data_IF_189777388867
#
_entry.id   IF_189777388867
#
_cell.length_a   1.000
_cell.length_b   1.000
_cell.length_c   1.000
_cell.angle_alpha   90.00
_cell.angle_beta   90.00
_cell.angle_gamma   90.00
#
_symmetry.space_group_name_H-M   'P 1'
#
loop_
_entity.id
_entity.type
_entity.pdbx_description
1 polymer ?
#
# COMPACT_ATOMS: atom_id res chain seq x y z
N UNK A 1 10.27 12.51 -22.96
CA UNK A 1 10.41 11.45 -22.27
C UNK A 1 8.42 11.33 -21.82
N UNK A 2 7.99 10.59 -21.31
CA UNK A 2 6.99 10.34 -20.79
C UNK A 2 7.65 10.09 -19.29
N UNK A 3 7.41 10.85 -18.16
CA UNK A 3 7.15 10.91 -16.69
C UNK A 3 6.44 9.83 -15.82
N UNK A 4 6.20 8.69 -16.60
CA UNK A 4 5.72 7.54 -16.35
C UNK A 4 5.87 6.00 -16.59
N UNK A 5 5.45 5.38 -15.77
CA UNK A 5 5.81 4.19 -15.65
C UNK A 5 4.43 3.47 -15.42
N UNK A 6 4.09 2.32 -15.93
CA UNK A 6 3.06 1.32 -15.96
C UNK A 6 3.25 -0.22 -15.60
N UNK A 7 2.39 -0.53 -14.81
CA UNK A 7 2.66 -2.03 -14.37
C UNK A 7 1.47 -2.88 -14.40
N UNK A 8 0.91 -3.36 -15.07
CA UNK A 8 0.11 -3.88 -15.52
C UNK A 8 0.03 -5.20 -14.82
N UNK A 9 -1.42 -5.87 -14.47
CA UNK A 9 -1.23 -6.84 -13.12
C UNK A 9 -1.13 -7.74 -13.89
N UNK A 10 -1.12 -8.18 -14.53
CA UNK A 10 -0.02 -9.48 -15.41
C UNK A 10 1.15 -9.67 -15.90
N UNK A 11 1.62 -8.79 -15.43
CA UNK A 11 3.49 -8.79 -15.33
C UNK A 11 3.42 -8.69 -14.16
N UNK A 12 2.90 -8.77 -12.70
CA UNK A 12 3.45 -8.90 -11.99
C UNK A 12 4.21 -9.85 -11.32
N UNK A 13 5.41 -10.28 -10.70
CA UNK A 13 5.86 -11.44 -10.33
C UNK A 13 4.97 -12.58 -9.42
N UNK A 14 4.63 -13.59 -9.20
CA UNK A 14 3.84 -14.16 -8.80
C UNK A 14 4.36 -15.14 -8.18
N UNK A 15 4.34 -15.66 -6.43
CA UNK A 15 4.59 -16.85 -6.32
C UNK A 15 3.38 -17.15 -5.09
N UNK A 16 2.84 -18.79 -5.55
CA UNK A 16 1.79 -19.29 -5.27
C UNK A 16 2.52 -20.52 -4.33
N UNK A 17 2.26 -20.42 -2.56
CA UNK A 17 2.91 -21.63 -1.69
C UNK A 17 1.41 -22.37 -1.10
N UNK A 18 0.32 -22.66 -2.17
CA UNK A 18 -0.82 -23.04 -1.70
C UNK A 18 -1.72 -21.92 -0.60
N UNK A 19 -0.69 -22.02 0.70
CA UNK A 19 -1.49 -21.24 1.51
C UNK A 19 -1.67 -19.60 1.30
N UNK A 20 -0.37 -19.24 0.55
CA UNK A 20 -0.31 -17.71 0.16
C UNK A 20 0.19 -17.66 -1.43
N UNK A 21 -0.79 -16.92 -1.93
CA UNK A 21 -0.94 -16.51 -3.09
C UNK A 21 -0.47 -14.97 -3.11
N UNK A 22 1.18 -14.61 -3.91
CA UNK A 22 1.39 -13.30 -3.35
C UNK A 22 1.81 -12.91 -4.99
N UNK A 23 0.89 -11.46 -5.25
CA UNK A 23 1.42 -10.69 -6.29
C UNK A 23 2.41 -9.40 -5.89
N UNK A 24 3.66 -9.43 -6.46
CA UNK A 24 4.20 -8.68 -6.52
C UNK A 24 4.49 -7.52 -7.48
N UNK A 25 4.51 -6.22 -7.32
CA UNK A 25 4.76 -4.98 -7.73
C UNK A 25 5.97 -4.68 -8.14
N UNK A 26 7.04 -5.31 -7.28
CA UNK A 26 8.65 -5.03 -7.05
C UNK A 26 9.23 -5.99 -6.68
N UNK A 27 10.59 -6.21 -7.00
CA UNK A 27 11.16 -7.04 -6.73
C UNK A 27 10.95 -7.72 -5.70
N UNK A 28 10.61 -8.84 -5.25
CA UNK A 28 10.25 -9.57 -4.11
C UNK A 28 11.08 -11.15 -3.26
N UNK A 29 11.21 -11.52 -2.61
CA UNK A 29 11.83 -13.21 -2.22
C UNK A 29 12.54 -13.00 -3.63
N UNK A 30 12.21 -13.93 -4.00
CA UNK A 30 13.13 -15.12 -5.00
C UNK A 30 12.55 -14.62 -6.69
N UNK A 31 11.56 -13.50 -6.65
CA UNK A 31 11.36 -12.81 -8.05
C UNK A 31 12.17 -11.71 -8.08
N UNK A 32 12.61 -11.77 -9.33
CA UNK A 32 13.33 -10.12 -9.44
C UNK A 32 13.52 -9.93 -11.04
N UNK A 33 13.28 -8.23 -11.18
CA UNK A 33 13.15 -8.01 -12.31
C UNK A 33 13.80 -6.81 -12.27
N UNK A 34 15.15 -6.34 -12.65
CA UNK A 34 15.65 -5.18 -12.78
C UNK A 34 14.97 -3.96 -12.95
N UNK A 35 13.71 -3.63 -13.61
CA UNK A 35 13.28 -2.58 -14.16
C UNK A 35 12.28 -2.43 -12.98
N UNK A 36 12.03 -3.20 -12.00
CA UNK A 36 11.26 -3.06 -11.15
C UNK A 36 11.59 -3.34 -9.70
N UNK A 37 12.31 -2.39 -8.97
CA UNK A 37 13.22 -2.82 -7.82
C UNK A 37 12.35 -2.17 -6.73
N UNK A 38 12.29 -0.88 -7.38
CA UNK A 38 11.44 0.31 -6.48
C UNK A 38 11.09 1.13 -6.80
N UNK A 39 10.00 2.24 -6.63
CA UNK A 39 9.59 3.36 -6.99
C UNK A 39 9.71 4.30 -5.84
N UNK A 40 10.86 5.05 -6.51
CA UNK A 40 10.99 6.22 -5.37
C UNK A 40 11.53 5.64 -4.15
N UNK A 41 11.01 5.85 -2.95
CA UNK A 41 10.63 5.57 -1.72
C UNK A 41 10.15 3.82 -1.84
N UNK A 42 8.86 3.78 -2.30
CA UNK A 42 8.55 2.38 -2.35
C UNK A 42 8.98 1.23 -2.40
N UNK A 43 9.76 0.28 -1.86
CA UNK A 43 10.01 -0.85 -2.23
C UNK A 43 9.28 -2.14 -2.06
N UNK A 44 8.58 -1.98 -1.51
CA UNK A 44 7.23 -3.24 -1.57
C UNK A 44 6.29 -3.06 -1.92
N UNK A 45 5.32 -3.38 -2.55
CA UNK A 45 3.62 -3.35 -2.98
C UNK A 45 3.22 -5.05 -3.24
N UNK A 46 2.65 -5.68 -2.23
CA UNK A 46 2.37 -6.95 -2.47
C UNK A 46 0.53 -7.27 -2.59
N UNK A 47 0.40 -7.90 -3.17
CA UNK A 47 -1.14 -8.49 -3.02
C UNK A 47 -1.33 -9.74 -2.82
N UNK A 48 -1.63 -10.09 -1.31
CA UNK A 48 -1.53 -11.04 -0.83
C UNK A 48 -2.91 -11.80 -0.87
N UNK A 49 -2.95 -12.79 -0.88
CA UNK A 49 -4.39 -13.71 -0.33
C UNK A 49 -4.12 -14.77 0.45
N UNK A 50 -4.21 -14.78 1.80
CA UNK A 50 -3.42 -15.89 2.79
C UNK A 50 -4.91 -16.77 2.94
N UNK A 51 -5.07 -18.31 3.21
CA UNK A 51 -5.71 -19.30 3.38
C UNK A 51 -6.31 -18.97 4.68
N UNK A 52 -7.43 -19.42 5.24
CA UNK A 52 -7.68 -19.75 6.49
C UNK A 52 -6.70 -20.19 7.56
N UNK A 53 -6.63 -19.48 8.45
CA UNK A 53 -6.33 -20.00 9.69
C UNK A 53 -4.34 -20.09 9.71
N UNK A 54 -3.64 -19.97 8.14
CA UNK A 54 -2.44 -19.44 7.71
C UNK A 54 -2.04 -18.41 8.10
N UNK A 55 -0.59 -18.26 8.01
CA UNK A 55 0.23 -17.04 8.08
C UNK A 55 1.43 -17.10 7.98
N UNK A 56 2.05 -15.67 8.14
CA UNK A 56 3.71 -15.97 8.37
C UNK A 56 4.22 -16.13 9.45
N UNK A 57 4.82 -16.85 9.92
CA UNK A 57 5.65 -17.05 11.47
C UNK A 57 6.66 -15.92 11.59
N UNK A 58 7.13 -16.05 12.98
CA UNK A 58 7.97 -14.96 12.94
C UNK A 58 8.85 -14.34 12.42
N UNK A 59 9.42 -13.80 11.84
CA UNK A 59 10.39 -13.06 11.41
C UNK A 59 10.55 -11.67 11.26
N UNK A 60 11.85 -11.24 11.39
CA UNK A 60 12.68 -9.83 11.65
C UNK A 60 12.15 -8.88 10.52
N UNK A 61 12.36 -7.57 10.60
CA UNK A 61 12.40 -6.38 10.15
C UNK A 61 13.36 -5.52 10.64
N UNK A 62 13.92 -4.28 10.10
CA UNK A 62 14.57 -3.52 10.15
C UNK A 62 15.04 -1.98 9.34
N UNK A 63 14.61 -0.93 10.02
CA UNK A 63 14.53 0.29 8.89
C UNK A 63 13.78 0.22 7.85
N UNK A 64 12.72 -0.27 8.13
CA UNK A 64 11.22 -0.18 6.99
C UNK A 64 10.21 -0.25 7.66
N UNK A 65 9.60 1.13 6.86
CA UNK A 65 8.01 1.21 7.50
C UNK A 65 7.14 0.34 6.58
N UNK A 66 6.28 -0.43 7.28
CA UNK A 66 5.47 -1.69 6.92
C UNK A 66 4.11 -1.51 6.89
N UNK A 67 3.33 -1.01 6.00
CA UNK A 67 1.95 -0.23 6.17
C UNK A 67 0.86 -1.72 5.49
N UNK A 68 -0.36 -2.55 6.32
CA UNK A 68 -0.90 -3.54 5.86
C UNK A 68 -2.09 -2.77 5.44
N UNK A 69 -3.02 -3.14 4.27
CA UNK A 69 -4.39 -2.53 4.17
C UNK A 69 -5.10 -3.63 3.95
N UNK A 70 -5.73 -4.30 4.78
CA UNK A 70 -6.74 -5.12 4.40
C UNK A 70 -7.68 -4.78 3.35
N UNK A 71 -8.21 -5.74 2.35
CA UNK A 71 -8.89 -5.50 1.08
C UNK A 71 -10.51 -6.50 1.53
N UNK A 72 -9.85 -8.17 2.26
CA UNK A 72 -11.23 -8.79 2.71
C UNK A 72 -10.43 -9.55 3.35
N UNK A 73 -11.66 -10.03 4.85
CA UNK A 73 -11.09 -10.72 5.77
C UNK A 73 -10.63 -9.82 6.53
N UNK A 74 -9.60 -10.70 7.69
CA UNK A 74 -9.12 -9.88 8.31
C UNK A 74 -7.15 -10.38 8.97
N UNK A 75 -6.18 -9.44 9.12
CA UNK A 75 -5.07 -10.45 9.70
C UNK A 75 -4.86 -10.04 11.24
N UNK A 76 -4.48 -11.12 11.97
CA UNK A 76 -4.31 -11.13 13.16
C UNK A 76 -2.34 -10.81 13.32
N UNK A 77 -1.90 -9.98 13.94
CA UNK A 77 -0.66 -9.32 14.46
C UNK A 77 -0.10 -9.79 15.73
N UNK A 78 0.97 -10.04 16.03
CA UNK A 78 1.84 -9.94 17.12
C UNK A 78 3.39 -10.03 16.84
N UNK A 79 4.17 -8.80 17.67
CA UNK A 79 5.29 -8.04 18.06
C UNK A 79 5.92 -8.54 19.13
N UNK A 80 7.68 -8.50 18.90
CA UNK A 80 8.60 -8.59 20.08
C UNK A 80 8.15 -7.26 20.99
N UNK A 81 7.20 -6.21 20.34
CA UNK A 81 7.12 -5.33 21.69
C UNK A 81 6.20 -5.73 22.64
N UNK A 82 5.23 -6.72 22.35
CA UNK A 82 4.30 -6.91 23.20
C UNK A 82 2.83 -6.59 22.07
N UNK A 83 3.02 -5.99 21.37
CA UNK A 83 1.56 -5.87 20.65
C UNK A 83 0.97 -6.64 19.83
N UNK A 84 -0.56 -6.76 20.27
CA UNK A 84 -1.19 -8.35 19.76
C UNK A 84 -2.51 -7.00 19.08
N UNK A 85 -3.03 -7.45 17.93
CA UNK A 85 -4.02 -6.75 17.03
C UNK A 85 -4.55 -7.64 16.37
N UNK A 86 -5.89 -7.50 15.53
CA UNK A 86 -6.86 -8.07 14.83
C UNK A 86 -6.83 -6.77 13.75
N UNK A 87 -6.25 -6.97 12.56
CA UNK A 87 -5.94 -5.79 11.52
C UNK A 87 -7.29 -5.97 10.40
N UNK A 88 -8.47 -5.33 10.86
CA UNK A 88 -10.07 -6.18 10.06
C UNK A 88 -9.79 -4.78 8.45
N UNK A 89 -10.87 -5.49 7.76
CA UNK A 89 -11.29 -4.78 6.47
C UNK A 89 -11.90 -3.17 7.13
N UNK A 90 -11.13 -1.94 6.80
CA UNK A 90 -11.46 -0.83 7.20
C UNK A 90 -10.41 0.23 7.48
N UNK A 91 -9.69 -0.93 8.24
CA UNK A 91 -8.50 -0.74 9.40
C UNK A 91 -7.34 0.25 7.84
N UNK A 92 -6.16 0.61 8.54
CA UNK A 92 -5.14 0.71 8.32
C UNK A 92 -3.92 0.65 9.86
N UNK A 93 -3.23 -0.25 9.49
CA UNK A 93 -1.71 -0.50 10.15
C UNK A 93 -0.67 0.09 9.99
N UNK A 94 0.00 0.73 10.55
CA UNK A 94 1.42 0.49 10.35
C UNK A 94 2.50 0.13 11.43
N UNK A 95 3.93 -0.28 10.99
CA UNK A 95 4.93 -0.82 11.91
C UNK A 95 6.09 -0.32 11.29
N UNK A 96 7.28 0.86 12.36
CA UNK A 96 8.07 1.25 11.69
C UNK A 96 9.04 0.45 12.17
N UNK A 97 9.67 -0.37 11.50
CA UNK A 97 10.68 -1.25 12.54
C UNK A 97 12.02 -0.60 12.90
N UNK A 98 12.70 0.15 12.59
CA UNK A 98 13.79 1.02 13.19
C UNK A 98 15.14 0.49 13.51
N UNK A 99 15.27 0.23 14.78
CA UNK A 99 16.66 -0.39 15.55
C UNK A 99 16.14 -1.95 15.39
N UNK A 100 15.04 -2.81 15.10
CA UNK A 100 14.88 -3.74 14.62
C UNK A 100 13.41 -4.24 15.44
N UNK A 101 12.78 -5.40 14.77
CA UNK A 101 11.18 -5.78 15.27
C UNK A 101 11.42 -6.77 14.59
N UNK A 102 10.62 -8.37 15.61
CA UNK A 102 10.21 -9.41 15.05
C UNK A 102 8.80 -9.48 15.10
N UNK A 103 8.17 -10.26 14.35
CA UNK A 103 6.64 -10.16 14.07
C UNK A 103 5.82 -11.07 13.31
N UNK A 104 4.83 -11.65 13.19
CA UNK A 104 4.14 -12.20 12.76
C UNK A 104 2.59 -12.28 12.45
N UNK A 105 2.26 -12.52 11.11
CA UNK A 105 0.52 -12.55 10.94
C UNK A 105 0.17 -13.76 10.42
N UNK A 106 -1.08 -13.48 11.06
CA UNK A 106 -2.00 -14.84 10.21
C UNK A 106 -3.37 -14.61 10.14
N UNK A 107 -3.51 -15.22 9.53
CA UNK A 107 -5.13 -15.10 9.02
C UNK A 107 -5.99 -15.43 10.40
N UNK A 108 -6.61 -15.05 11.02
CA UNK A 108 -7.38 -15.38 12.27
C UNK A 108 -8.97 -16.68 11.96
N UNK A 109 -9.35 -15.80 10.62
CA UNK A 109 -10.29 -16.59 10.30
C UNK A 109 -10.67 -18.14 10.14
N UNK A 110 -11.42 -18.75 10.40
CA UNK A 110 -11.14 -20.34 9.74
C UNK A 110 -11.83 -21.01 8.95
N UNK A 111 -12.34 -20.00 8.05
CA UNK A 111 -13.54 -20.43 7.13
C UNK A 111 -13.30 -19.41 5.85
N UNK A 112 -12.54 -18.10 6.15
CA UNK A 112 -12.47 -17.31 4.82
C UNK A 112 -11.31 -16.95 4.57
N UNK A 113 -10.86 -16.47 3.59
CA UNK A 113 -9.23 -15.73 3.04
C UNK A 113 -9.57 -14.46 3.54
N UNK A 114 -7.97 -14.32 3.62
CA UNK A 114 -7.84 -12.39 3.78
C UNK A 114 -6.97 -12.57 2.88
N UNK A 115 -7.53 -10.97 1.98
CA UNK A 115 -6.80 -10.24 1.07
C UNK A 115 -6.25 -8.78 1.24
N UNK A 116 -4.87 -8.97 1.21
CA UNK A 116 -4.69 -7.41 1.85
C UNK A 116 -3.48 -6.96 1.11
N UNK A 117 -3.28 -5.10 0.68
CA UNK A 117 -1.97 -4.64 0.31
C UNK A 117 -0.84 -5.22 1.71
N UNK A 118 0.22 -5.68 1.39
CA UNK A 118 1.29 -5.77 1.94
C UNK A 118 3.02 -4.10 1.47
N UNK A 119 2.92 -2.83 2.00
CA UNK A 119 3.27 -2.15 1.54
C UNK A 119 4.56 -1.62 2.62
N UNK A 120 5.59 -1.33 1.65
CA UNK A 120 7.02 -1.49 2.32
C UNK A 120 7.56 0.31 1.86
N UNK A 121 8.14 0.90 2.55
CA UNK A 121 8.68 2.20 2.34
C UNK A 121 9.85 2.27 3.14
N UNK A 122 11.25 2.87 2.09
CA UNK A 122 12.75 2.76 2.68
C UNK A 122 11.75 4.24 3.64
N UNK A 123 12.64 4.34 5.21
CA UNK A 123 11.92 5.28 6.26
C UNK A 123 13.24 6.65 5.46
N UNK A 124 12.90 7.61 5.91
CA UNK A 124 14.18 8.96 5.66
C UNK A 124 14.38 8.90 7.20
N UNK A 125 14.65 8.05 7.94
CA UNK A 125 15.09 8.16 9.22
C UNK A 125 15.37 6.51 10.00
N UNK A 126 16.61 6.00 10.01
CA UNK A 126 16.95 5.07 10.53
C UNK A 126 17.23 5.05 11.89
N UNK A 127 17.28 3.51 12.37
CA UNK A 127 17.20 3.50 13.87
C UNK A 127 17.02 4.26 14.58
N UNK A 128 15.16 4.50 14.32
CA UNK A 128 14.25 4.51 15.44
C UNK A 128 14.01 3.84 16.61
N UNK A 129 13.23 4.24 17.37
CA UNK A 129 12.45 3.54 18.36
C UNK A 129 11.32 2.91 17.60
N UNK A 130 11.24 1.75 17.70
CA UNK A 130 10.11 0.55 16.84
C UNK A 130 8.65 1.28 17.26
N UNK A 131 7.90 1.08 16.51
CA UNK A 131 6.51 1.53 16.98
C UNK A 131 5.55 0.74 16.34
N UNK A 132 4.06 0.80 16.57
CA UNK A 132 2.78 0.16 15.97
C UNK A 132 1.74 1.56 15.73
N UNK A 133 1.08 1.61 15.05
CA UNK A 133 -0.43 2.16 15.25
C UNK A 133 -1.43 1.17 14.24
N UNK A 134 -2.67 1.52 14.30
CA UNK A 134 -3.78 1.28 13.77
C UNK A 134 -5.20 1.94 14.00
N UNK A 135 -5.62 2.41 12.73
CA UNK A 135 -6.41 2.59 13.33
C UNK A 135 -7.88 2.07 12.05
N UNK A 136 -9.07 2.73 12.69
CA UNK A 136 -10.31 2.03 11.38
C UNK A 136 -10.88 3.57 10.99
N UNK A 137 -10.65 3.40 9.76
CA UNK A 137 -10.68 4.52 8.82
C UNK A 137 -12.46 4.64 9.31
N UNK A 138 -12.99 6.07 8.64
CA UNK A 138 -14.30 5.95 8.14
C UNK A 138 -14.07 5.90 6.53
N UNK A 139 -15.17 5.13 5.79
CA UNK A 139 -15.21 4.93 4.72
C UNK A 139 -15.74 5.55 4.45
N UNK A 140 -16.65 6.42 4.83
CA UNK A 140 -17.52 7.63 3.88
C UNK A 140 -16.65 8.74 3.20
N UNK A 141 -15.79 9.23 3.86
CA UNK A 141 -14.62 9.84 3.61
C UNK A 141 -13.90 9.27 1.74
N UNK A 142 -14.43 8.43 2.10
CA UNK A 142 -13.41 7.86 0.00
C UNK A 142 -14.36 8.32 -0.84
N UNK A 143 -15.57 8.58 -0.30
CA UNK A 143 -16.70 8.49 -1.45
C UNK A 143 -16.26 9.56 -2.57
N UNK A 144 -15.97 9.66 -3.75
CA UNK A 144 -15.74 10.47 -4.57
C UNK A 144 -14.78 11.60 -4.37
N UNK A 145 -14.10 10.69 -3.16
CA UNK A 145 -12.74 11.80 -2.87
C UNK A 145 -11.52 11.33 -2.45
N UNK A 146 -10.37 11.74 -2.08
CA UNK A 146 -9.38 11.42 -1.54
C UNK A 146 -9.31 11.13 -0.02
N UNK A 147 -9.60 10.19 0.32
CA UNK A 147 -9.53 9.62 1.60
C UNK A 147 -7.79 9.75 2.39
N UNK A 148 -7.22 10.58 3.12
CA UNK A 148 -6.13 10.34 3.41
C UNK A 148 -6.02 9.55 4.61
N UNK A 149 -5.22 8.34 4.37
CA UNK A 149 -5.37 6.99 5.30
C UNK A 149 -3.68 6.96 6.07
N UNK A 150 -2.08 7.73 5.34
CA UNK A 150 -0.90 8.06 6.05
C UNK A 150 -0.46 9.02 5.48
N UNK A 151 0.47 9.86 6.49
CA UNK A 151 1.01 10.96 6.71
C UNK A 151 2.36 10.99 6.66
N UNK A 152 3.37 11.96 6.60
CA UNK A 152 5.00 11.74 7.79
C UNK A 152 4.46 12.36 9.14
N UNK A 153 2.97 13.33 9.32
CA UNK A 153 3.03 13.84 10.52
C UNK A 153 1.75 12.98 11.64
N UNK A 154 2.20 13.07 12.69
CA UNK A 154 1.47 12.25 13.96
C UNK A 154 0.12 12.97 14.12
N UNK A 155 -0.05 13.85 13.73
CA UNK A 155 -1.35 14.74 13.96
C UNK A 155 -1.84 15.61 13.05
N UNK A 156 -1.74 14.87 11.48
CA UNK A 156 -2.81 14.29 10.44
C UNK A 156 -3.49 13.36 10.20
N UNK A 157 -4.74 13.47 9.45
CA UNK A 157 -5.08 12.48 8.92
C UNK A 157 -4.33 11.02 8.63
N UNK A 158 -5.06 10.34 8.95
CA UNK A 158 -4.34 8.69 8.95
C UNK A 158 -3.65 7.85 10.16
N UNK A 159 -2.88 6.78 9.84
CA UNK A 159 -1.12 6.53 10.36
C UNK A 159 -0.41 7.22 9.77
N UNK A 160 0.84 6.99 10.65
CA UNK A 160 2.17 8.24 10.17
C UNK A 160 3.63 7.13 10.28
N UNK A 161 4.15 7.76 9.74
CA UNK A 161 5.79 7.21 9.04
C UNK A 161 6.69 7.97 8.95
N UNK A 162 7.92 7.67 9.33
CA UNK A 162 9.37 7.86 9.27
C UNK A 162 9.15 8.29 7.87
N UNK A 163 8.37 8.60 6.78
CA UNK A 163 8.91 9.16 5.33
C UNK A 163 7.98 10.18 4.90
N UNK A 164 8.25 10.97 3.98
CA UNK A 164 7.68 12.37 3.52
C UNK A 164 6.61 11.85 2.38
N UNK A 165 6.07 10.56 2.63
CA UNK A 165 4.68 10.20 1.85
C UNK A 165 3.02 10.28 2.17
N UNK A 166 2.62 10.26 1.66
CA UNK A 166 0.99 10.33 1.89
C UNK A 166 0.48 9.39 1.02
N UNK A 167 -0.52 8.47 1.41
CA UNK A 167 -1.62 7.37 0.92
C UNK A 167 -2.91 8.21 1.20
N UNK A 168 -3.79 7.56 -0.08
CA UNK A 168 -5.12 7.88 -0.22
C UNK A 168 -5.82 6.94 -0.50
N UNK A 169 -6.80 6.58 0.01
CA UNK A 169 -7.94 5.63 -0.54
C UNK A 169 -8.96 6.56 -1.10
N UNK A 170 -9.86 5.63 -2.50
CA UNK A 170 -11.21 6.35 -3.31
C UNK A 170 -11.78 5.33 -3.50
N UNK A 171 -12.67 5.84 -3.22
CA UNK A 171 -14.31 5.12 -3.91
C UNK A 171 -15.12 6.14 -4.94
N UNK A 172 -14.47 6.27 -6.73
CA UNK A 172 -15.36 7.00 -7.51
C UNK A 172 -16.38 6.22 -7.98
N UNK A 173 -17.63 7.17 -7.83
CA UNK A 173 -18.54 6.76 -8.78
C UNK A 173 -18.32 6.64 -10.50
N UNK A 174 -18.74 5.81 -11.27
CA UNK A 174 -18.83 5.79 -12.39
C UNK A 174 -18.64 7.41 -13.08
N UNK A 175 -17.26 8.03 -13.97
CA UNK A 175 -17.40 8.95 -14.66
C UNK A 175 -17.34 10.35 -13.68
N UNK A 176 -16.84 9.80 -12.46
CA UNK A 176 -16.41 10.79 -11.32
C UNK A 176 -15.62 11.41 -11.96
N UNK A 177 -14.66 12.73 -11.73
CA UNK A 177 -12.96 12.79 -11.94
C UNK A 177 -12.81 13.86 -10.96
N UNK A 178 -11.62 13.75 -10.26
CA UNK A 178 -11.22 14.51 -9.36
C UNK A 178 -9.54 14.75 -9.73
N UNK A 179 -9.16 16.02 -8.76
CA UNK A 179 -7.88 16.51 -9.28
C UNK A 179 -6.89 16.21 -8.09
N UNK A 180 -6.12 15.96 -7.98
CA UNK A 180 -5.10 15.92 -6.40
C UNK A 180 -3.88 16.20 -6.98
N UNK A 181 -3.39 17.21 -5.92
CA UNK A 181 -2.42 18.32 -6.17
C UNK A 181 -1.25 17.45 -5.10
N UNK A 182 -0.01 17.37 -5.72
CA UNK A 182 1.48 17.04 -4.67
C UNK A 182 1.18 17.76 -3.38
N UNK A 183 1.68 17.01 -2.36
CA UNK A 183 1.75 17.35 -1.12
C UNK A 183 3.20 17.84 -1.20
N UNK A 184 4.20 17.49 -1.83
CA UNK A 184 5.27 17.92 -1.42
C UNK A 184 6.61 18.05 -2.62
N UNK A 185 7.38 18.79 -2.98
CA UNK A 185 8.31 18.73 -4.26
C UNK A 185 8.47 17.74 -3.96
N UNK A 186 9.42 16.92 -5.06
CA UNK A 186 10.54 16.35 -5.52
C UNK A 186 9.77 14.39 -5.10
N UNK A 187 8.22 14.49 -4.88
CA UNK A 187 7.64 13.24 -4.93
C UNK A 187 7.11 13.01 -5.87
N UNK A 188 6.91 11.76 -6.29
CA UNK A 188 5.75 11.54 -7.60
C UNK A 188 4.53 10.65 -7.21
N UNK A 189 3.75 10.18 -8.02
CA UNK A 189 2.42 9.42 -7.78
C UNK A 189 2.40 8.01 -7.91
N UNK A 190 2.09 7.48 -7.03
CA UNK A 190 1.75 5.61 -7.57
C UNK A 190 0.29 5.25 -7.07
N UNK A 191 -0.11 4.63 -7.73
CA UNK A 191 -1.43 4.38 -8.09
C UNK A 191 -1.38 3.19 -8.73
N UNK A 192 -2.52 2.68 -8.01
CA UNK A 192 -3.24 0.96 -7.88
C UNK A 192 -4.48 1.20 -7.64
N UNK A 193 -4.89 0.15 -8.95
CA UNK A 193 -6.78 0.32 -9.11
C UNK A 193 -6.50 -0.96 -8.46
N UNK A 194 -7.37 -1.44 -7.25
CA UNK A 194 -7.98 -1.80 -6.41
C UNK A 194 -9.29 -2.88 -7.06
N UNK A 195 -10.28 -1.97 -7.45
CA UNK A 195 -11.65 -2.46 -8.26
C UNK A 195 -11.72 -1.65 -9.57
N UNK A 196 -12.79 -2.07 -10.55
CA UNK A 196 -12.99 -1.59 -11.56
C UNK A 196 -12.18 -0.73 -12.60
N UNK A 197 -12.23 0.49 -13.44
CA UNK A 197 -11.69 1.02 -14.22
C UNK A 197 -11.31 2.32 -13.49
N UNK A 198 -10.01 2.63 -14.31
CA UNK A 198 -9.77 4.08 -14.49
C UNK A 198 -8.81 5.14 -15.15
N UNK A 199 -8.87 6.12 -15.55
CA UNK A 199 -8.50 6.79 -16.48
C UNK A 199 -7.36 7.73 -15.75
N UNK A 200 -6.25 7.60 -15.78
CA UNK A 200 -5.16 8.65 -14.71
C UNK A 200 -4.09 9.01 -16.06
N UNK A 201 -4.79 10.45 -15.99
CA UNK A 201 -3.90 11.55 -17.32
C UNK A 201 -3.94 11.05 -18.62
N UNK A 202 -4.79 10.24 -18.76
CA UNK A 202 -4.68 9.92 -20.39
C UNK A 202 -4.70 7.93 -20.59
N UNK A 203 -3.61 7.45 -19.10
CA UNK A 203 -3.39 6.29 -19.41
C UNK A 203 -4.69 5.35 -18.40
N UNK A 204 -5.29 4.54 -19.55
CA UNK A 204 -6.69 3.73 -18.89
C UNK A 204 -5.72 2.76 -17.78
N UNK A 205 -6.06 1.94 -16.76
CA UNK A 205 -6.10 0.79 -15.79
C UNK A 205 -7.22 0.38 -15.25
N UNK A 206 -7.39 -1.02 -15.67
CA UNK A 206 -8.35 -2.17 -15.54
C UNK A 206 -7.68 -2.32 -13.72
N UNK A 207 -8.51 -3.34 -13.16
CA UNK A 207 -8.23 -4.11 -11.72
C UNK A 207 -6.96 -4.30 -11.61
N UNK A 208 -6.17 -3.98 -10.50
CA UNK A 208 -4.74 -4.14 -10.42
C UNK A 208 -3.57 -3.75 -11.26
N UNK A 209 -3.96 -2.84 -12.28
CA UNK A 209 -3.12 -2.08 -12.47
C UNK A 209 -2.10 -1.20 -11.89
N UNK A 210 -1.30 -0.80 -11.89
CA UNK A 210 -0.72 0.22 -11.16
C UNK A 210 -0.08 1.45 -12.40
N UNK A 211 0.49 2.47 -11.81
CA UNK A 211 1.25 3.67 -12.83
C UNK A 211 1.70 4.34 -11.95
N UNK A 212 3.14 4.72 -11.97
CA UNK A 212 3.89 6.08 -11.39
C UNK A 212 3.82 7.17 -12.37
N UNK A 213 3.72 8.10 -11.79
CA UNK A 213 3.90 9.46 -12.22
C UNK A 213 5.36 10.16 -11.47
N UNK A 214 6.55 11.03 -11.86
CA UNK A 214 7.13 11.89 -11.59
C UNK A 214 7.64 13.01 -11.80
N UNK A 215 7.81 14.21 -11.37
CA UNK A 215 8.17 15.50 -12.19
C UNK A 215 6.48 15.67 -12.86
N UNK A 216 5.92 15.52 -12.04
CA UNK A 216 4.20 16.38 -11.88
C UNK A 216 3.90 16.49 -10.32
N UNK A 217 2.65 17.84 -10.44
CA UNK A 217 2.63 18.77 -9.51
C UNK A 217 0.85 18.66 -9.45
N UNK A 218 0.29 17.57 -10.38
CA UNK A 218 -1.00 17.09 -10.16
C UNK A 218 -1.82 15.91 -11.14
N UNK A 219 -2.39 15.21 -10.79
CA UNK A 219 -3.17 14.21 -11.09
C UNK A 219 -4.89 14.70 -11.38
N UNK A 220 -5.16 14.13 -12.68
CA UNK A 220 -6.32 13.94 -12.56
C UNK A 220 -6.97 12.91 -12.94
N UNK A 221 -7.62 12.29 -12.06
CA UNK A 221 -8.60 10.55 -12.00
C UNK A 221 -9.84 10.44 -12.14
N UNK A 222 -9.74 9.70 -13.31
CA UNK A 222 -11.45 9.75 -13.82
C UNK A 222 -11.75 7.94 -13.36
N UNK A 223 -13.00 7.72 -12.75
CA UNK A 223 -13.00 6.44 -13.07
C UNK A 223 -13.80 6.30 -14.23
N UNK A 224 -13.62 5.52 -15.02
CA UNK A 224 -14.60 5.03 -15.98
C UNK A 224 -15.92 3.97 -15.85
N UNK A 225 -14.91 2.89 -14.69
CA UNK A 225 -16.85 2.44 -13.84
C UNK A 225 -16.41 2.89 -12.48
N UNK A 226 -17.59 2.46 -11.84
CA UNK A 226 -17.35 2.51 -10.00
C UNK A 226 -16.10 1.71 -9.57
N UNK A 227 -15.03 2.50 -9.21
CA UNK A 227 -13.53 2.32 -8.98
C UNK A 227 -13.46 2.65 -7.26
N UNK A 228 -12.66 1.46 -7.06
CA UNK A 228 -11.76 1.63 -6.06
C UNK A 228 -10.08 1.71 -6.34
N UNK A 229 -9.53 2.38 -5.74
CA UNK A 229 -8.05 2.74 -5.56
C UNK A 229 -6.93 3.35 -4.60
N UNK A 230 -6.01 2.69 -4.55
CA UNK A 230 -5.13 3.63 -3.76
C UNK A 230 -4.02 4.23 -4.39
N UNK A 231 -3.75 5.84 -4.13
CA UNK A 231 -2.99 7.03 -4.75
C UNK A 231 -1.92 6.74 -3.35
N UNK A 232 -0.30 6.70 -3.55
CA UNK A 232 0.51 6.78 -3.13
C UNK A 232 1.24 7.98 -3.44
N UNK A 233 1.62 9.48 -2.78
CA UNK A 233 2.66 10.15 -3.12
C UNK A 233 3.68 9.80 -2.41
N UNK A 234 4.77 9.23 -2.94
CA UNK A 234 6.38 9.01 -2.96
C UNK A 234 7.41 9.71 -3.06
N UNK A 235 8.45 9.93 -1.99
CA UNK A 235 9.36 10.53 -2.35
C UNK A 235 10.30 10.18 -3.57
N UNK A 236 10.61 10.40 -4.90
CA UNK A 236 11.36 9.83 -5.80
C UNK A 236 13.26 9.86 -5.25
N UNK A 237 13.56 10.17 -4.49
CA UNK A 237 14.60 10.17 -3.96
C UNK A 237 14.87 9.50 -2.05
N UNK A 238 15.65 8.48 -1.78
CA UNK A 238 15.31 8.24 -0.42
C UNK A 238 17.03 8.32 -0.05
#
# INVERSE_FOLDING_TARGET
MKNSVIHRANTRGNANHGWLNAWHSFSFANWYNPERVHFGALRVLNDDTIAAGMGFGTHPHDNMEIITIPLEGDLAHKDSMGNAATIKTGDVQVMSAGTGIRHSEFNPNPDQQTKLFQIWLFPNKENVTPRYQQITLDQSLQKNNFAQILSPNPEDEGVWIHQDAWFYLSDFDQDFSKKLDLKKEGNGFYIMTIEGEIEVNGENLSKRDAIGFWNTTTLEIKATTAAKFLVMEIPMEH
#
